data_IF_688833514282
#
_entry.id   IF_688833514282
#
_cell.length_a   1.000
_cell.length_b   1.000
_cell.length_c   1.000
_cell.angle_alpha   90.00
_cell.angle_beta   90.00
_cell.angle_gamma   90.00
#
_symmetry.space_group_name_H-M   'P 1'
#
loop_
_entity.id
_entity.type
_entity.pdbx_description
1 polymer ?
#
# COMPACT_ATOMS: atom_id res chain seq x y z
N UNK A 1 -6.19 -8.18 19.81
CA UNK A 1 -5.25 -7.91 18.61
C UNK A 1 -4.11 -8.89 19.26
N UNK A 2 -3.21 -9.92 17.94
CA UNK A 2 -2.60 -10.82 18.19
C UNK A 2 -1.13 -10.06 18.62
N UNK A 3 -0.30 -10.37 19.03
CA UNK A 3 1.14 -10.11 19.26
C UNK A 3 2.09 -10.65 18.62
N UNK A 4 3.30 -10.29 18.09
CA UNK A 4 3.33 -9.38 17.35
C UNK A 4 2.65 -8.56 16.57
N UNK A 5 2.06 -7.24 16.39
CA UNK A 5 1.50 -6.88 15.47
C UNK A 5 1.98 -6.58 13.89
N UNK A 6 2.09 -7.54 13.02
CA UNK A 6 3.18 -7.32 11.78
C UNK A 6 1.98 -7.40 10.37
N UNK A 7 1.65 -6.02 9.91
CA UNK A 7 1.57 -5.99 9.04
C UNK A 7 2.41 -6.64 7.62
N UNK A 8 2.58 -7.22 7.38
CA UNK A 8 3.73 -7.51 6.34
C UNK A 8 2.65 -8.17 5.10
N UNK A 9 1.64 -8.36 5.11
CA UNK A 9 0.61 -8.91 4.23
C UNK A 9 -0.27 -7.79 3.45
N UNK A 10 -0.96 -7.79 2.41
CA UNK A 10 -1.98 -6.93 2.36
C UNK A 10 -3.09 -7.51 2.58
N UNK A 11 -3.41 -8.87 3.14
CA UNK A 11 -4.19 -9.34 4.15
C UNK A 11 -4.33 -8.85 5.32
N UNK A 12 -3.54 -8.62 6.28
CA UNK A 12 -3.42 -8.16 7.62
C UNK A 12 -3.69 -6.51 7.53
N UNK A 13 -2.88 -5.66 6.45
CA UNK A 13 -3.26 -4.55 6.56
C UNK A 13 -4.77 -4.34 6.31
N UNK A 14 -5.54 -4.89 5.28
CA UNK A 14 -6.83 -4.75 5.37
C UNK A 14 -7.66 -5.00 6.40
N UNK A 15 -7.69 -6.03 6.84
CA UNK A 15 -8.23 -6.40 8.37
C UNK A 15 -7.88 -5.62 9.57
N UNK A 16 -6.71 -5.15 9.50
CA UNK A 16 -6.24 -4.37 10.59
C UNK A 16 -7.04 -2.76 10.44
N UNK A 17 -7.62 -2.38 9.00
CA UNK A 17 -7.95 -1.08 8.79
C UNK A 17 -7.00 -0.29 8.29
N UNK A 18 -5.74 -0.24 8.42
CA UNK A 18 -4.48 0.61 8.16
C UNK A 18 -4.50 1.30 6.34
N UNK A 19 -4.16 2.42 6.28
CA UNK A 19 -3.87 2.62 5.08
C UNK A 19 -2.57 2.64 4.03
N UNK A 20 -2.45 2.92 2.87
CA UNK A 20 -0.98 2.49 2.45
C UNK A 20 -1.43 4.03 1.16
N UNK A 21 -0.45 4.38 1.43
CA UNK A 21 -0.18 5.69 0.07
C UNK A 21 1.05 5.46 -0.76
N UNK A 22 1.26 5.93 -1.55
CA UNK A 22 3.04 5.84 -2.72
C UNK A 22 2.81 7.33 -3.07
N UNK A 23 4.47 7.28 -2.94
CA UNK A 23 5.00 8.67 -3.71
C UNK A 23 5.84 8.22 -4.75
N UNK A 24 5.75 9.15 -5.73
CA UNK A 24 6.87 8.57 -6.76
C UNK A 24 7.82 9.58 -6.88
N UNK A 25 9.11 9.75 -6.35
CA UNK A 25 10.18 9.98 -6.09
C UNK A 25 10.62 10.98 -7.81
N UNK A 26 10.48 9.93 -8.67
CA UNK A 26 10.65 10.83 -9.80
C UNK A 26 9.72 12.11 -10.84
N UNK A 27 8.17 11.66 -10.40
CA UNK A 27 7.37 12.47 -10.74
C UNK A 27 6.69 13.52 -9.88
N UNK A 28 6.89 12.99 -8.11
CA UNK A 28 6.21 14.01 -7.36
C UNK A 28 4.67 13.67 -7.23
N UNK A 29 4.12 12.71 -7.54
CA UNK A 29 2.98 12.26 -7.56
C UNK A 29 2.84 11.35 -6.53
N UNK A 30 1.15 11.65 -5.55
CA UNK A 30 0.73 10.87 -4.59
C UNK A 30 -0.37 10.22 -4.87
N UNK A 31 -0.73 9.07 -4.61
CA UNK A 31 -1.50 7.71 -4.71
C UNK A 31 -1.94 7.46 -3.51
N UNK A 32 -3.27 7.49 -2.29
CA UNK A 32 -3.82 6.57 -1.86
C UNK A 32 -4.42 5.22 -2.92
N UNK A 33 -3.42 4.07 -1.98
CA UNK A 33 -3.81 2.63 -2.62
C UNK A 33 -5.27 2.26 -2.05
N UNK A 34 -5.98 1.24 -2.97
CA UNK A 34 -7.42 1.03 -2.20
C UNK A 34 -6.73 -0.71 -2.20
N UNK A 35 -6.69 -1.01 -0.87
CA UNK A 35 -6.26 -2.38 -0.16
C UNK A 35 -6.91 -3.30 -0.84
N UNK A 36 -8.22 -3.08 -0.52
CA UNK A 36 -9.69 -3.90 -1.31
C UNK A 36 -9.57 -4.80 -2.49
N UNK A 37 -9.03 -3.59 -3.67
CA UNK A 37 -8.91 -3.72 -4.75
C UNK A 37 -7.08 -4.45 -4.83
N UNK A 38 -6.47 -4.09 -4.54
CA UNK A 38 -4.81 -4.68 -4.27
C UNK A 38 -5.17 -6.30 -3.83
N UNK A 39 -5.89 -6.63 -2.56
CA UNK A 39 -5.94 -8.19 -2.11
C UNK A 39 -6.65 -8.54 -3.06
N UNK A 40 -8.05 -8.38 -4.15
CA UNK A 40 -8.52 -8.72 -5.00
C UNK A 40 -7.51 -9.56 -6.20
N UNK A 41 -6.48 -8.39 -6.75
CA UNK A 41 -5.81 -8.87 -7.83
C UNK A 41 -4.39 -9.72 -7.38
N UNK A 42 -3.66 -9.07 -6.36
CA UNK A 42 -2.74 -10.04 -5.69
C UNK A 42 -2.90 -10.81 -5.22
N UNK A 43 -3.65 -11.14 -4.36
CA UNK A 43 -4.02 -12.19 -3.28
C UNK A 43 -4.01 -11.58 -1.81
N UNK A 44 -4.35 -12.14 -0.31
CA UNK A 44 -4.01 -11.82 0.71
C UNK A 44 -3.09 -12.13 1.31
N UNK A 45 -2.35 -13.29 0.97
CA UNK A 45 -0.73 -13.66 1.40
C UNK A 45 0.32 -12.98 0.64
N UNK A 46 -0.30 -11.84 -0.44
CA UNK A 46 1.01 -11.05 -1.36
C UNK A 46 1.86 -9.97 0.47
N UNK A 47 2.62 -10.19 0.17
CA UNK A 47 3.55 -9.56 0.99
C UNK A 47 3.70 -8.13 0.54
N UNK A 48 3.68 -7.10 1.67
CA UNK A 48 3.31 -5.33 1.64
C UNK A 48 4.34 -4.16 1.86
N UNK A 49 5.42 -5.28 2.13
CA UNK A 49 6.62 -4.37 2.89
C UNK A 49 7.55 -3.70 0.98
N UNK A 50 8.05 -2.48 1.41
CA UNK A 50 8.70 -2.03 0.48
C UNK A 50 9.49 -2.61 -0.97
N UNK A 51 10.13 -3.72 -0.20
CA UNK A 51 10.75 -4.42 -1.48
C UNK A 51 9.93 -4.95 -2.70
N UNK A 52 8.65 -5.77 -1.86
CA UNK A 52 7.77 -6.32 -2.76
C UNK A 52 6.75 -5.19 -3.05
N UNK A 53 5.97 -4.64 -2.91
CA UNK A 53 5.32 -3.47 -3.84
C UNK A 53 6.11 -3.04 -4.63
N UNK A 54 7.10 -2.65 -4.86
CA UNK A 54 8.06 -1.95 -6.24
C UNK A 54 7.99 -3.10 -7.28
N UNK A 55 7.29 -4.35 -6.73
CA UNK A 55 7.84 -5.44 -7.65
C UNK A 55 6.29 -5.57 -8.73
N UNK A 56 5.16 -4.83 -7.87
CA UNK A 56 4.01 -5.27 -8.50
C UNK A 56 3.56 -3.75 -8.43
N UNK A 57 3.42 -2.69 -8.13
CA UNK A 57 3.31 -1.24 -8.18
C UNK A 57 4.30 -0.46 -9.16
N UNK A 58 3.79 0.10 -9.81
CA UNK A 58 4.76 1.43 -11.04
C UNK A 58 3.94 2.87 -10.90
N UNK A 59 4.66 3.26 -11.44
CA UNK A 59 3.94 5.01 -11.86
C UNK A 59 3.55 5.09 -13.30
N UNK A 60 2.56 5.10 -13.75
CA UNK A 60 1.50 5.12 -14.60
C UNK A 60 1.93 5.67 -15.35
N UNK A 61 2.37 7.85 -14.89
CA UNK A 61 3.12 8.68 -15.87
C UNK A 61 4.38 8.86 -16.01
N UNK A 62 5.36 7.75 -14.88
CA UNK A 62 6.44 7.83 -15.26
C UNK A 62 6.99 6.66 -16.71
N UNK A 63 5.86 5.44 -16.30
CA UNK A 63 6.57 4.24 -17.12
C UNK A 63 5.53 5.00 -19.02
N UNK A 64 4.67 5.72 -19.01
CA UNK A 64 3.74 6.61 -19.92
C UNK A 64 5.05 7.11 -20.77
N UNK A 65 6.08 7.49 -20.16
CA UNK A 65 6.57 8.89 -20.23
C UNK A 65 8.71 8.23 -20.56
N UNK A 66 8.26 6.58 -20.47
CA UNK A 66 9.82 6.37 -20.62
C UNK A 66 10.82 6.44 -19.35
N UNK A 67 10.51 7.04 -18.42
CA UNK A 67 11.59 6.96 -17.06
C UNK A 67 10.94 5.80 -16.12
N UNK A 68 12.09 6.28 -15.08
CA UNK A 68 11.91 4.76 -14.31
C UNK A 68 10.86 5.14 -12.97
N UNK A 69 9.84 4.13 -13.34
CA UNK A 69 8.39 4.06 -12.57
C UNK A 69 8.03 3.16 -11.57
N UNK A 70 9.90 2.95 -10.48
CA UNK A 70 9.93 2.17 -9.80
C UNK A 70 10.17 2.74 -8.97
N UNK A 71 11.07 3.83 -8.95
CA UNK A 71 11.45 5.18 -7.56
C UNK A 71 9.96 5.35 -6.93
N UNK A 72 9.75 4.57 -5.95
CA UNK A 72 8.41 4.68 -5.70
C UNK A 72 8.85 4.74 -3.90
N UNK A 73 8.34 5.43 -2.86
CA UNK A 73 7.98 5.47 -1.61
C UNK A 73 6.42 5.13 -0.80
N UNK A 74 6.61 4.47 0.06
CA UNK A 74 5.42 3.85 0.19
C UNK A 74 5.22 4.15 2.03
N UNK A 75 3.96 4.72 2.06
CA UNK A 75 3.68 5.46 3.72
C UNK A 75 3.03 4.83 4.14
N UNK A 76 2.95 3.87 5.25
CA UNK A 76 2.31 3.33 6.35
C UNK A 76 1.18 4.61 7.28
N UNK A 77 -0.32 4.36 6.99
CA UNK A 77 -1.17 5.02 7.47
C UNK A 77 -1.91 4.44 8.71
N UNK A 78 -1.14 4.41 10.06
CA UNK A 78 -1.76 3.81 11.18
C UNK A 78 -2.83 4.65 11.58
N UNK A 79 -4.14 3.80 11.37
CA UNK A 79 -5.28 4.07 12.40
C UNK A 79 -5.30 4.46 13.66
N UNK A 80 -5.51 5.28 14.69
CA UNK A 80 -5.58 5.05 15.94
C UNK A 80 -6.83 4.14 16.24
N UNK A 81 -7.08 2.90 17.21
CA UNK A 81 -8.18 2.57 17.30
C UNK A 81 -9.19 2.49 17.50
N UNK A 82 -9.27 4.22 18.13
CA UNK A 82 -10.64 4.59 18.05
C UNK A 82 -11.31 5.07 16.75
N UNK A 83 -10.54 5.42 15.67
CA UNK A 83 -11.28 5.95 14.71
C UNK A 83 -11.52 4.42 13.67
N UNK A 84 -11.35 3.39 13.86
CA UNK A 84 -11.39 1.96 13.28
C UNK A 84 -12.96 1.72 13.30
N UNK A 85 -13.90 2.50 14.01
CA UNK A 85 -15.33 1.92 14.44
C UNK A 85 -16.35 2.83 13.72
N UNK A 86 -15.87 3.87 12.87
CA UNK A 86 -16.89 4.84 12.60
C UNK A 86 -16.74 4.93 10.77
N UNK A 87 -17.34 3.97 10.64
CA UNK A 87 -18.25 3.48 9.05
C UNK A 87 -18.60 2.33 9.35
N UNK A 88 -20.34 2.12 10.00
CA UNK A 88 -20.99 0.45 10.04
C UNK A 88 -21.83 1.08 10.68
#
# INVERSE_FOLDING_TARGET
MKFPFAEDTLGQKLEAGTGLSVYCLTCKSTAVLDLAEMVKRFGRDQPCMHWDLIKIIYCHECRAAGRDDRNLQFTNHALAPEKRRRDG
#
